data_IF_215876057003
#
_entry.id   IF_215876057003
#
_cell.length_a   1.000
_cell.length_b   1.000
_cell.length_c   1.000
_cell.angle_alpha   90.00
_cell.angle_beta   90.00
_cell.angle_gamma   90.00
#
_symmetry.space_group_name_H-M   'P 1'
#
loop_
_entity.id
_entity.type
_entity.pdbx_description
1 polymer ?
#
# COMPACT_ATOMS: atom_id res chain seq x y z
N UNK A 1 -41.29 4.81 8.42
CA UNK A 1 -41.56 4.14 7.71
C UNK A 1 -41.16 4.35 5.92
N UNK A 2 -41.50 5.00 5.12
CA UNK A 2 -41.54 5.75 3.61
C UNK A 2 -40.54 6.58 3.63
N UNK A 3 -39.81 7.41 4.11
CA UNK A 3 -38.56 8.22 4.12
C UNK A 3 -37.40 7.85 4.93
N UNK A 4 -37.66 6.68 5.85
CA UNK A 4 -36.04 5.76 5.46
C UNK A 4 -36.21 4.30 4.65
N UNK A 5 -37.10 4.40 4.03
CA UNK A 5 -37.06 3.25 2.56
C UNK A 5 -35.86 4.04 1.76
N UNK A 6 -36.54 5.30 1.36
CA UNK A 6 -36.21 6.43 0.13
C UNK A 6 -34.81 6.64 0.61
N UNK A 7 -33.88 6.39 1.53
CA UNK A 7 -32.78 6.66 1.97
C UNK A 7 -31.74 5.82 2.11
N UNK A 8 -32.36 4.74 2.12
CA UNK A 8 -31.77 3.20 1.84
C UNK A 8 -31.41 2.77 0.41
N UNK A 9 -33.16 2.73 -0.65
CA UNK A 9 -32.75 3.06 -1.94
C UNK A 9 -31.63 3.57 -2.36
N UNK A 10 -31.67 5.07 -2.32
CA UNK A 10 -30.52 5.95 -2.52
C UNK A 10 -29.16 5.74 -2.40
N UNK A 11 -29.06 5.19 -1.06
CA UNK A 11 -27.91 4.90 -0.57
C UNK A 11 -27.67 3.40 -1.40
N UNK A 12 -28.35 2.60 -1.80
CA UNK A 12 -27.58 1.55 -2.21
C UNK A 12 -27.90 1.67 -4.02
N UNK A 13 -28.78 2.61 -4.04
CA UNK A 13 -28.47 3.03 -5.87
C UNK A 13 -26.73 3.56 -5.57
N UNK A 14 -26.69 4.23 -4.63
CA UNK A 14 -25.03 5.15 -5.00
C UNK A 14 -23.55 4.24 -4.83
N UNK A 15 -24.16 3.23 -3.75
CA UNK A 15 -23.23 2.47 -3.70
C UNK A 15 -23.10 1.44 -4.75
N UNK A 16 -23.91 0.58 -5.33
CA UNK A 16 -23.91 0.11 -6.66
C UNK A 16 -23.32 1.47 -7.54
N UNK A 17 -23.43 2.17 -7.70
CA UNK A 17 -22.94 3.06 -8.66
C UNK A 17 -21.25 3.40 -8.13
N UNK A 18 -21.16 3.16 -7.39
CA UNK A 18 -19.20 3.50 -6.70
C UNK A 18 -18.96 2.13 -6.93
N UNK A 19 -18.99 0.81 -6.35
CA UNK A 19 -18.97 -0.39 -7.08
C UNK A 19 -18.83 -0.72 -8.81
N UNK A 20 -19.86 0.13 -9.29
CA UNK A 20 -19.74 -0.15 -10.59
C UNK A 20 -18.53 0.91 -11.28
N UNK A 21 -18.55 1.92 -10.25
CA UNK A 21 -17.44 2.67 -10.70
C UNK A 21 -15.77 2.10 -10.33
N UNK A 22 -16.51 1.61 -9.11
CA UNK A 22 -14.55 0.63 -8.55
C UNK A 22 -14.27 -0.35 -9.95
N UNK A 23 -15.50 -0.97 -9.99
CA UNK A 23 -14.84 -2.13 -11.05
C UNK A 23 -14.68 -1.72 -12.62
N UNK A 24 -15.35 -0.54 -12.92
CA UNK A 24 -14.65 0.96 -14.07
C UNK A 24 -13.43 0.90 -13.77
N UNK A 25 -13.31 1.36 -12.94
CA UNK A 25 -12.05 2.38 -12.11
C UNK A 25 -11.15 0.93 -12.25
N UNK A 26 -11.21 -0.05 -11.17
CA UNK A 26 -10.18 -1.24 -11.46
C UNK A 26 -10.16 -1.69 -12.89
N UNK A 27 -11.15 -1.89 -13.88
CA UNK A 27 -10.77 -2.10 -15.25
C UNK A 27 -9.62 -1.14 -16.36
N UNK A 28 -10.64 0.06 -15.94
CA UNK A 28 -9.67 1.33 -16.56
C UNK A 28 -8.20 1.28 -16.09
N UNK A 29 -7.71 1.32 -14.93
CA UNK A 29 -6.72 1.08 -14.35
C UNK A 29 -5.53 -0.05 -14.97
N UNK A 30 -6.33 -1.41 -15.58
CA UNK A 30 -5.81 -2.49 -16.44
C UNK A 30 -5.77 -2.54 -16.87
N UNK A 31 -6.88 -1.50 -18.10
CA UNK A 31 -6.32 -1.27 -19.33
C UNK A 31 -5.55 -0.31 -19.45
N UNK A 32 -5.17 0.67 -18.97
CA UNK A 32 -4.57 1.82 -18.82
C UNK A 32 -3.06 1.43 -18.40
N UNK A 33 -2.84 1.02 -17.34
CA UNK A 33 -1.82 -0.14 -17.09
C UNK A 33 -1.32 -1.35 -18.38
N UNK A 34 -2.32 -1.84 -18.98
CA UNK A 34 -2.09 -2.53 -20.60
C UNK A 34 -1.86 -1.47 -21.60
N UNK A 35 -1.90 -0.26 -21.22
CA UNK A 35 -1.27 0.54 -22.63
C UNK A 35 0.41 0.94 -22.17
N UNK A 36 1.29 -0.49 -21.64
CA UNK A 36 2.00 -0.32 -22.37
C UNK A 36 1.94 -1.50 -23.70
N UNK A 37 1.99 -0.80 -24.54
CA UNK A 37 1.65 -0.87 -25.99
C UNK A 37 2.12 -2.22 -26.25
N UNK A 38 1.23 -3.19 -26.49
CA UNK A 38 0.99 -4.08 -26.26
C UNK A 38 2.19 -4.80 -27.59
N UNK A 39 3.40 -5.82 -26.86
CA UNK A 39 4.49 -5.64 -27.74
C UNK A 39 4.34 -5.81 -28.83
N UNK A 40 4.43 -5.06 -30.39
CA UNK A 40 4.46 -5.07 -31.54
C UNK A 40 4.52 -6.78 -31.89
N UNK A 41 5.66 -7.56 -31.26
CA UNK A 41 5.69 -8.86 -31.43
C UNK A 41 4.71 -9.82 -31.27
N UNK A 42 3.32 -9.32 -30.26
CA UNK A 42 2.89 -10.29 -29.58
C UNK A 42 1.24 -9.61 -30.33
N UNK A 43 0.95 -8.60 -30.68
CA UNK A 43 0.19 -7.57 -31.55
C UNK A 43 -0.41 -8.52 -32.84
N UNK A 44 0.31 -8.86 -33.44
CA UNK A 44 0.06 -10.16 -34.48
C UNK A 44 -0.47 -11.54 -34.28
N UNK A 45 -0.02 -11.85 -33.31
CA UNK A 45 -0.61 -13.62 -32.36
C UNK A 45 -2.11 -13.78 -32.12
N UNK A 46 -2.41 -14.78 -32.44
CA UNK A 46 -3.90 -15.21 -32.11
C UNK A 46 -4.31 -15.54 -30.82
N UNK A 47 -5.58 -14.96 -29.91
CA UNK A 47 -5.21 -14.55 -28.80
C UNK A 47 -5.14 -15.36 -28.11
N UNK A 48 -5.06 -16.66 -27.84
CA UNK A 48 -4.96 -17.97 -27.26
C UNK A 48 -3.77 -17.69 -27.04
N UNK A 49 -2.82 -17.77 -28.16
CA UNK A 49 -0.95 -17.38 -28.05
C UNK A 49 -0.85 -16.25 -27.46
N UNK A 50 -1.15 -15.14 -27.37
CA UNK A 50 -0.86 -14.29 -27.04
C UNK A 50 -0.90 -14.07 -25.51
N UNK A 51 -1.99 -14.78 -24.87
CA UNK A 51 -2.60 -14.99 -23.79
C UNK A 51 -1.47 -16.15 -22.81
N UNK A 52 -1.07 -16.72 -23.41
CA UNK A 52 -0.28 -17.73 -23.01
C UNK A 52 1.33 -17.39 -23.20
N UNK A 53 2.39 -16.20 -23.98
CA UNK A 53 3.09 -15.69 -24.00
C UNK A 53 3.27 -14.52 -22.68
N UNK A 54 1.93 -14.17 -22.62
CA UNK A 54 2.13 -12.88 -21.87
C UNK A 54 2.03 -13.76 -20.44
N UNK A 55 1.15 -14.80 -20.24
CA UNK A 55 1.43 -15.53 -18.93
C UNK A 55 2.75 -15.90 -18.70
N UNK A 56 3.95 -16.77 -19.57
CA UNK A 56 5.10 -17.12 -19.24
C UNK A 56 5.98 -15.64 -19.29
N UNK A 57 6.15 -14.71 -19.70
CA UNK A 57 6.50 -13.41 -19.37
C UNK A 57 6.07 -12.97 -18.20
N UNK A 58 4.97 -12.97 -17.60
CA UNK A 58 4.59 -12.48 -16.34
C UNK A 58 5.41 -13.71 -15.15
N UNK A 59 5.55 -14.89 -15.66
CA UNK A 59 5.82 -15.98 -14.36
C UNK A 59 7.47 -15.75 -14.78
N UNK A 60 7.86 -15.70 -15.61
CA UNK A 60 9.59 -14.77 -15.87
C UNK A 60 10.19 -13.90 -15.09
N UNK A 61 8.99 -12.52 -15.38
CA UNK A 61 9.52 -11.42 -14.77
C UNK A 61 9.06 -11.64 -13.15
N UNK A 62 8.24 -12.75 -12.56
CA UNK A 62 8.07 -13.19 -11.21
C UNK A 62 8.77 -13.78 -10.32
N UNK A 63 9.73 -14.76 -11.09
CA UNK A 63 10.86 -15.47 -10.71
C UNK A 63 12.04 -14.52 -10.64
N UNK A 64 12.02 -13.58 -11.31
CA UNK A 64 13.49 -12.78 -11.78
C UNK A 64 13.19 -11.98 -10.38
N UNK A 65 12.19 -11.31 -10.58
CA UNK A 65 11.85 -10.03 -9.16
C UNK A 65 12.39 -10.98 -7.59
N UNK A 66 11.50 -12.32 -7.93
CA UNK A 66 11.53 -12.98 -6.36
C UNK A 66 13.24 -13.40 -6.20
N UNK A 67 13.68 -13.74 -7.22
CA UNK A 67 15.03 -14.20 -7.21
C UNK A 67 16.09 -13.13 -6.26
N UNK A 68 15.93 -11.88 -7.26
CA UNK A 68 16.34 -10.76 -6.60
C UNK A 68 16.25 -10.09 -5.83
N UNK A 69 14.86 -10.34 -4.85
CA UNK A 69 14.42 -10.31 -3.63
C UNK A 69 15.40 -10.89 -2.87
N UNK A 70 15.28 -11.96 -2.72
CA UNK A 70 15.95 -13.05 -2.08
C UNK A 70 17.37 -12.98 -1.98
N UNK A 71 18.21 -12.92 -3.16
CA UNK A 71 19.48 -12.28 -3.00
C UNK A 71 19.93 -10.98 -2.18
N UNK A 72 19.12 -9.95 -2.42
CA UNK A 72 19.48 -8.42 -1.68
C UNK A 72 18.49 -8.32 -0.40
N UNK A 73 18.02 -9.20 0.39
CA UNK A 73 17.18 -8.92 1.11
C UNK A 73 18.07 -9.27 2.12
N UNK A 74 19.30 -9.95 2.43
CA UNK A 74 20.25 -9.82 3.38
C UNK A 74 21.23 -8.32 3.72
N UNK A 75 21.46 -8.22 1.98
CA UNK A 75 22.46 -6.91 1.99
C UNK A 75 21.65 -5.82 2.76
N UNK A 76 20.79 -5.58 2.71
CA UNK A 76 19.68 -4.17 2.92
C UNK A 76 19.18 -4.44 4.09
N UNK A 77 19.19 -5.64 5.04
CA UNK A 77 19.08 -5.48 5.83
C UNK A 77 20.36 -4.97 7.09
N UNK A 78 21.55 -5.35 6.59
CA UNK A 78 22.55 -5.41 6.87
C UNK A 78 23.47 -4.01 6.77
N UNK A 79 22.84 -3.02 5.19
CA UNK A 79 23.05 -1.68 5.22
C UNK A 79 22.01 -0.63 5.93
N UNK A 80 20.88 -1.39 6.10
CA UNK A 80 20.20 -0.61 7.49
C UNK A 80 20.68 -0.41 8.64
N UNK A 81 21.20 -2.25 9.40
CA UNK A 81 22.04 -2.21 10.51
C UNK A 81 23.17 -0.95 10.73
N UNK A 82 23.51 -0.59 9.63
CA UNK A 82 25.26 0.01 9.56
C UNK A 82 24.90 1.62 9.33
N UNK A 83 23.80 2.12 8.79
CA UNK A 83 23.53 3.22 8.78
C UNK A 83 22.87 3.26 10.19
N UNK A 84 22.45 2.48 10.87
CA UNK A 84 21.81 2.81 12.56
C UNK A 84 23.26 2.64 13.46
N UNK A 85 23.93 2.23 13.41
CA UNK A 85 25.15 1.87 14.28
C UNK A 85 25.80 3.24 13.49
N UNK A 86 26.02 4.07 12.88
CA UNK A 86 26.70 4.69 12.40
C UNK A 86 25.86 6.59 12.74
N UNK A 87 25.29 6.96 12.73
CA UNK A 87 23.98 7.52 13.06
C UNK A 87 23.74 7.45 14.57
N UNK A 88 23.54 6.35 15.23
CA UNK A 88 22.66 6.22 16.61
C UNK A 88 21.55 5.88 16.53
N UNK A 89 20.90 6.27 15.54
CA UNK A 89 19.58 5.61 15.48
C UNK A 89 19.46 4.47 15.32
N UNK A 90 18.60 3.91 16.38
CA UNK A 90 17.93 2.53 15.76
C UNK A 90 17.52 1.92 14.64
N UNK A 91 17.83 0.78 14.23
CA UNK A 91 17.48 0.45 12.98
C UNK A 91 15.99 0.21 12.44
N UNK A 92 15.42 -0.09 13.39
CA UNK A 92 13.75 -0.11 13.62
C UNK A 92 13.33 1.39 13.34
N UNK A 93 13.44 2.52 13.48
CA UNK A 93 13.18 3.67 13.35
C UNK A 93 13.80 3.94 11.69
N UNK A 94 14.70 3.53 10.80
CA UNK A 94 15.77 3.33 9.92
C UNK A 94 14.56 3.00 8.96
N UNK A 95 13.72 1.76 9.12
CA UNK A 95 13.44 0.60 8.26
C UNK A 95 11.79 1.34 8.34
N UNK A 96 11.32 1.99 9.09
CA UNK A 96 9.93 2.83 9.55
C UNK A 96 9.62 3.58 8.04
N UNK A 97 10.88 4.16 8.48
CA UNK A 97 10.83 5.18 7.19
C UNK A 97 10.94 4.77 5.93
N UNK A 98 12.05 3.89 5.65
CA UNK A 98 12.55 3.22 4.14
C UNK A 98 11.85 1.88 3.49
N UNK A 99 11.11 1.12 4.09
CA UNK A 99 10.65 -0.05 4.20
C UNK A 99 9.24 0.78 3.35
N UNK A 100 8.17 1.94 4.35
CA UNK A 100 6.92 2.09 3.35
C UNK A 100 7.39 2.65 1.95
N UNK A 101 8.69 3.24 1.57
CA UNK A 101 8.93 4.17 0.47
C UNK A 101 9.20 2.84 -0.61
N UNK A 102 10.33 1.87 -0.35
CA UNK A 102 10.91 0.47 -1.31
C UNK A 102 9.58 -0.31 -1.46
N UNK A 103 8.49 -0.90 -0.46
CA UNK A 103 7.53 -1.08 -0.84
C UNK A 103 6.61 -0.88 -1.64
N UNK A 104 6.17 0.26 -1.56
CA UNK A 104 5.20 0.72 -2.48
C UNK A 104 5.88 2.12 -3.58
N UNK A 105 6.89 2.30 -3.87
CA UNK A 105 7.75 2.94 -4.50
C UNK A 105 7.10 3.00 -6.16
N UNK A 106 6.66 1.67 -6.74
CA UNK A 106 5.90 1.71 -7.90
C UNK A 106 4.97 2.35 -8.28
N UNK A 107 3.90 1.75 -7.31
CA UNK A 107 2.46 2.14 -6.51
C UNK A 107 2.88 4.01 -6.89
N UNK A 108 3.45 4.80 -6.06
CA UNK A 108 3.37 6.08 -5.60
C UNK A 108 4.11 6.58 -7.47
N UNK A 109 4.93 6.06 -7.91
CA UNK A 109 5.22 6.30 -8.96
C UNK A 109 4.00 6.33 -10.23
N UNK A 110 3.30 5.00 -10.43
CA UNK A 110 2.36 5.03 -11.18
C UNK A 110 1.31 5.83 -10.79
N UNK A 111 0.80 5.91 -9.82
CA UNK A 111 -0.23 6.88 -8.88
C UNK A 111 -0.23 8.24 -9.31
N UNK A 112 1.40 8.98 -9.68
CA UNK A 112 1.45 10.15 -9.91
C UNK A 112 0.98 10.30 -11.47
N UNK A 113 1.71 9.56 -12.35
CA UNK A 113 1.63 9.58 -13.88
C UNK A 113 -0.24 9.73 -14.01
N UNK A 114 -0.66 9.34 -13.23
CA UNK A 114 -2.34 9.27 -13.29
C UNK A 114 -3.03 10.41 -12.49
N UNK A 115 -2.40 10.77 -11.26
CA UNK A 115 -3.00 11.97 -10.91
C UNK A 115 -2.49 13.37 -11.52
N UNK A 116 -1.40 13.02 -12.46
CA UNK A 116 -0.95 14.45 -13.49
C UNK A 116 -2.25 14.50 -14.44
N UNK A 117 -3.09 13.62 -14.79
CA UNK A 117 -4.22 13.98 -15.91
C UNK A 117 -5.24 14.93 -14.94
N UNK A 118 -5.45 15.52 -14.00
CA UNK A 118 -5.83 16.42 -13.44
C UNK A 118 -7.67 15.97 -13.36
N UNK A 119 -8.19 15.27 -13.97
CA UNK A 119 -9.46 14.83 -13.84
C UNK A 119 -10.45 14.15 -12.57
N UNK A 120 -11.14 14.65 -12.18
CA UNK A 120 -11.88 13.66 -11.40
C UNK A 120 -12.21 12.20 -11.01
N UNK A 121 -12.40 11.86 -12.06
CA UNK A 121 -12.24 10.33 -12.62
C UNK A 121 -11.16 10.09 -12.61
N UNK A 122 -9.83 10.34 -12.94
CA UNK A 122 -8.57 10.09 -12.62
C UNK A 122 -8.12 10.07 -11.17
N UNK A 123 -8.73 11.02 -10.30
CA UNK A 123 -8.00 10.86 -9.14
C UNK A 123 -8.47 10.24 -8.05
N UNK A 124 -9.93 10.09 -8.56
CA UNK A 124 -10.96 9.17 -7.86
C UNK A 124 -10.57 7.11 -8.16
N UNK A 125 -10.36 7.22 -9.80
CA UNK A 125 -9.05 6.18 -9.52
C UNK A 125 -7.99 5.35 -9.39
N UNK A 126 -6.76 6.68 -8.90
CA UNK A 126 -5.95 6.80 -8.50
C UNK A 126 -5.95 6.22 -6.85
N UNK A 127 -6.67 6.84 -6.29
CA UNK A 127 -7.13 6.52 -5.22
C UNK A 127 -7.32 4.97 -4.46
N UNK A 128 -8.33 4.58 -5.20
CA UNK A 128 -9.02 4.00 -4.91
C UNK A 128 -8.07 2.52 -4.99
N UNK A 129 -7.24 2.79 -6.22
CA UNK A 129 -6.18 1.66 -6.54
C UNK A 129 -4.72 1.70 -5.06
N UNK A 130 -4.54 2.67 -5.00
CA UNK A 130 -3.73 2.68 -4.10
C UNK A 130 -3.95 2.45 -2.70
N UNK A 131 -5.78 2.68 -2.53
CA UNK A 131 -6.11 2.09 -0.92
C UNK A 131 -6.28 0.60 -1.41
N UNK A 132 -6.62 -0.03 -2.35
CA UNK A 132 -6.72 -1.37 -2.49
C UNK A 132 -5.28 -2.43 -2.35
N UNK A 133 -3.99 -1.60 -3.14
CA UNK A 133 -3.19 -1.91 -2.46
C UNK A 133 -2.51 -1.78 -1.48
N UNK A 134 -2.75 -0.67 -0.54
CA UNK A 134 -2.02 -0.81 0.65
C UNK A 134 -3.13 -1.54 1.82
N UNK A 135 -3.76 -2.00 1.55
CA UNK A 135 -4.86 -3.01 2.24
C UNK A 135 -4.74 -4.51 1.98
N UNK A 136 -4.10 -4.89 0.65
CA UNK A 136 -3.73 -5.99 0.25
C UNK A 136 -2.34 -6.40 0.84
N UNK A 137 -1.27 -5.61 0.99
CA UNK A 137 -0.10 -5.35 0.97
C UNK A 137 0.18 -5.84 2.50
N UNK A 138 -0.59 -4.69 3.16
CA UNK A 138 -0.61 -4.77 5.04
C UNK A 138 -1.65 -6.50 5.09
N UNK A 139 -2.67 -6.46 4.61
CA UNK A 139 -3.41 -7.64 5.13
C UNK A 139 -2.55 -8.98 4.97
N UNK A 140 -1.69 -9.28 3.79
CA UNK A 140 -0.90 -10.39 3.48
C UNK A 140 0.34 -10.47 4.43
N UNK A 141 0.81 -9.03 4.30
CA UNK A 141 2.03 -9.03 5.09
C UNK A 141 2.21 -9.60 6.49
N UNK A 142 1.11 -9.07 7.30
CA UNK A 142 0.49 -9.15 8.61
C UNK A 142 0.70 -10.46 9.07
N UNK A 143 -0.48 -11.28 8.33
CA UNK A 143 -0.89 -12.81 7.86
C UNK A 143 0.13 -13.56 7.74
N UNK A 144 1.45 -13.36 6.64
CA UNK A 144 2.59 -14.22 6.49
C UNK A 144 3.57 -13.78 8.40
N UNK A 145 3.95 -12.74 8.60
CA UNK A 145 4.57 -12.48 9.60
C UNK A 145 3.92 -12.99 11.08
N UNK A 146 2.68 -12.97 11.18
CA UNK A 146 1.25 -13.77 12.26
C UNK A 146 1.93 -15.08 12.35
N UNK A 147 1.87 -15.71 10.99
CA UNK A 147 2.38 -17.21 10.69
C UNK A 147 3.06 -17.57 10.89
N UNK A 148 4.56 -16.52 11.03
CA UNK A 148 6.10 -17.17 10.93
C UNK A 148 6.66 -16.90 12.32
N UNK A 149 5.52 -16.13 13.15
CA UNK A 149 5.79 -16.13 14.63
C UNK A 149 5.49 -17.07 15.73
N UNK A 150 4.22 -17.24 14.59
CA UNK A 150 3.31 -18.96 15.12
C UNK A 150 4.23 -19.81 15.01
N UNK A 151 4.69 -20.09 14.18
CA UNK A 151 5.48 -21.59 13.52
C UNK A 151 6.75 -21.49 13.84
N UNK A 152 7.47 -20.68 14.31
CA UNK A 152 8.94 -20.56 15.02
C UNK A 152 8.94 -20.34 15.96
N UNK A 153 8.22 -19.58 16.55
CA UNK A 153 8.31 -19.83 18.66
C UNK A 153 8.83 -17.99 18.47
N UNK A 154 8.65 -17.67 17.72
CA UNK A 154 9.13 -15.93 18.04
C UNK A 154 8.61 -15.48 19.36
N UNK A 155 9.55 -15.07 19.89
CA UNK A 155 9.00 -13.86 21.48
C UNK A 155 9.07 -12.67 20.42
N UNK A 156 7.67 -12.20 21.18
CA UNK A 156 7.25 -10.74 20.89
C UNK A 156 7.29 -9.72 21.87
N UNK A 157 8.79 -9.34 21.26
CA UNK A 157 9.07 -7.93 21.88
C UNK A 157 9.34 -6.77 21.14
N UNK A 158 8.07 -6.50 20.47
CA UNK A 158 7.46 -5.33 20.16
C UNK A 158 6.19 -5.00 20.01
N UNK A 159 5.62 -5.44 20.97
CA UNK A 159 3.98 -4.89 21.84
C UNK A 159 4.18 -3.55 22.02
N UNK A 160 5.23 -2.36 22.27
CA UNK A 160 4.43 -1.34 22.63
C UNK A 160 4.59 -0.63 21.71
N UNK A 161 5.74 -0.77 20.34
CA UNK A 161 5.86 0.17 19.25
C UNK A 161 4.76 -0.07 17.89
N UNK A 162 4.49 -1.65 18.60
CA UNK A 162 3.21 -2.01 17.58
C UNK A 162 1.52 -1.41 18.14
N UNK A 163 1.43 -1.40 19.80
CA UNK A 163 0.60 -0.61 20.03
C UNK A 163 0.26 1.13 19.85
N UNK A 164 1.47 1.21 19.63
CA UNK A 164 1.91 2.90 19.73
C UNK A 164 0.95 3.27 17.81
N UNK A 165 1.61 1.99 17.09
CA UNK A 165 1.18 2.39 15.37
C UNK A 165 -0.16 2.26 15.46
N UNK A 166 -0.88 1.63 15.60
CA UNK A 166 -1.88 0.58 16.11
C UNK A 166 -2.90 1.93 16.64
N UNK A 167 -2.66 2.63 17.56
CA UNK A 167 -3.44 3.79 18.07
C UNK A 167 -3.51 4.66 17.32
N UNK A 168 -2.32 5.29 16.70
CA UNK A 168 -2.38 6.43 15.48
C UNK A 168 -2.92 6.20 14.49
N UNK A 169 -3.09 4.71 13.68
CA UNK A 169 -3.55 4.40 13.05
C UNK A 169 -5.42 4.24 12.85
N UNK A 170 -5.50 4.20 14.45
CA UNK A 170 -7.16 4.48 15.13
C UNK A 170 -7.81 5.62 14.74
N UNK A 171 -6.63 6.59 15.27
CA UNK A 171 -7.30 8.46 15.38
C UNK A 171 -7.05 8.47 14.02
N UNK A 172 -6.24 8.11 12.90
CA UNK A 172 -6.08 8.69 11.94
C UNK A 172 -7.42 8.19 11.05
N UNK A 173 -8.07 6.48 11.04
CA UNK A 173 -8.99 6.16 10.35
C UNK A 173 -10.63 6.55 11.19
N UNK A 174 -10.28 7.30 12.29
CA UNK A 174 -11.16 8.01 12.56
C UNK A 174 -11.53 9.16 11.79
N UNK A 175 -10.16 9.93 12.11
CA UNK A 175 -10.23 11.71 11.07
C UNK A 175 -10.51 11.00 9.50
N UNK A 176 -10.09 10.08 8.80
CA UNK A 176 -10.29 10.05 7.09
C UNK A 176 -11.93 9.30 7.20
N UNK A 177 -12.65 9.40 7.71
CA UNK A 177 -13.85 9.35 7.68
C UNK A 177 -14.71 10.51 7.17
N UNK A 178 -14.09 11.66 7.08
CA UNK A 178 -14.71 12.52 5.84
C UNK A 178 -15.19 11.97 4.15
N UNK A 179 -16.03 12.72 4.05
CA UNK A 179 -16.77 12.49 2.48
C UNK A 179 -15.28 12.86 1.35
N UNK A 180 -15.09 14.02 1.73
CA UNK A 180 -14.35 14.82 1.02
C UNK A 180 -12.80 14.96 1.86
N UNK A 181 -12.01 14.76 1.39
CA UNK A 181 -10.69 15.28 1.84
C UNK A 181 -9.60 16.14 1.14
N UNK A 182 -9.18 17.44 1.77
CA UNK A 182 -8.96 17.72 1.22
C UNK A 182 -7.25 17.92 1.08
N UNK A 183 -6.52 18.80 0.61
CA UNK A 183 -4.53 19.46 0.53
C UNK A 183 -4.46 19.52 1.60
N UNK A 184 -5.30 19.79 2.87
CA UNK A 184 -5.18 20.37 4.07
C UNK A 184 -4.94 19.02 5.02
N UNK A 185 -6.70 18.04 4.71
CA UNK A 185 -6.28 17.01 5.36
C UNK A 185 -5.30 16.10 5.23
N UNK A 186 -4.59 15.93 3.70
CA UNK A 186 -3.38 15.60 3.00
C UNK A 186 -1.91 15.76 4.15
N UNK A 187 -2.06 17.20 4.46
CA UNK A 187 -0.92 17.80 5.03
C UNK A 187 -0.91 17.57 6.64
N UNK A 188 -2.11 16.95 7.40
CA UNK A 188 -2.42 16.67 8.38
C UNK A 188 -2.05 15.26 8.87
N UNK A 189 -2.70 14.25 7.86
CA UNK A 189 -1.86 12.79 7.40
C UNK A 189 -0.84 12.62 7.51
N UNK A 190 0.06 13.42 6.62
CA UNK A 190 1.29 13.40 6.26
C UNK A 190 2.29 14.02 7.81
N UNK A 191 1.85 14.90 8.25
CA UNK A 191 2.67 15.25 9.77
C UNK A 191 1.96 14.01 11.02
N UNK A 192 1.12 13.00 10.55
CA UNK A 192 1.19 11.81 11.83
C UNK A 192 2.08 10.83 11.51
N UNK A 193 3.13 10.65 10.44
CA UNK A 193 4.32 9.95 10.35
C UNK A 193 5.39 10.19 11.26
N UNK A 194 5.57 11.41 11.16
CA UNK A 194 7.04 12.04 11.65
C UNK A 194 6.55 12.18 13.09
N UNK A 195 5.27 12.33 13.88
CA UNK A 195 4.64 12.72 14.97
C UNK A 195 4.69 11.08 15.49
N UNK A 196 4.40 10.01 14.71
CA UNK A 196 4.30 8.65 15.32
C UNK A 196 6.35 8.08 15.87
N UNK A 197 6.71 8.55 14.74
CA UNK A 197 8.30 7.94 15.16
C UNK A 197 9.04 9.16 16.61
N UNK A 198 8.45 10.33 16.29
CA UNK A 198 8.71 10.93 17.67
C UNK A 198 8.51 10.68 18.89
N UNK A 199 6.42 10.39 19.19
CA UNK A 199 6.15 9.56 19.89
C UNK A 199 6.98 8.33 20.72
N UNK A 200 7.36 7.03 19.46
CA UNK A 200 8.01 6.11 20.06
C UNK A 200 9.53 6.54 20.79
N UNK A 201 10.09 7.26 20.05
CA UNK A 201 10.73 8.06 21.33
C UNK A 201 11.49 8.64 22.03
N UNK A 202 10.12 9.60 22.53
CA UNK A 202 9.55 9.46 23.72
C UNK A 202 9.35 8.43 24.58
N UNK A 203 8.56 7.60 24.48
CA UNK A 203 7.81 6.36 24.91
C UNK A 203 9.35 5.48 25.58
N UNK A 204 10.04 5.23 24.61
CA UNK A 204 11.33 4.66 24.93
C UNK A 204 12.69 5.59 25.63
N UNK A 205 11.96 6.70 25.90
CA UNK A 205 13.02 7.83 26.89
C UNK A 205 12.37 7.39 28.48
N UNK A 206 11.39 7.02 28.36
CA UNK A 206 11.05 6.26 29.74
C UNK A 206 11.12 5.08 30.19
N UNK A 207 11.69 4.88 29.99
CA UNK A 207 12.56 3.22 30.02
C UNK A 207 11.61 1.90 29.79
N UNK A 208 9.94 2.03 29.10
CA UNK A 208 10.08 1.01 28.65
C UNK A 208 10.41 0.32 27.50
N UNK A 209 11.28 -0.67 27.03
CA UNK A 209 11.17 -1.70 26.54
C UNK A 209 10.37 -2.54 25.28
#
# INVERSE_FOLDING_TARGET
IKKSLNKNIVKSLSLNSMQDLELQSQSISFEEAEVEEMPKDIANKRPEQQQAIIKVRAMIMLLLGTTLILLFSRPIVAVVGEIGHRTGIPSFYISFVLVPIISNAAEIISTQFYSRKKTSRSITIALSALQGSAVMNNTVCVMIFMSLVHFRGLAWNYSVETMVILGIEAILAMFTRKKILTVMDAFVIASFFPMSVYFISVVKSFGYS
#
